data_IF_799049854401
#
_entry.id   IF_799049854401
#
_cell.length_a   1.000
_cell.length_b   1.000
_cell.length_c   1.000
_cell.angle_alpha   90.00
_cell.angle_beta   90.00
_cell.angle_gamma   90.00
#
_symmetry.space_group_name_H-M   'P 1'
#
loop_
_entity.id
_entity.type
_entity.pdbx_description
1 polymer ?
#
# COMPACT_ATOMS: atom_id res chain seq x y z
N UNK A 1 -4.43 -11.00 14.93
CA UNK A 1 -4.69 -10.49 12.86
C UNK A 1 -4.15 -9.39 12.40
N UNK A 2 -3.14 -8.93 12.01
CA UNK A 2 -2.33 -8.05 11.96
C UNK A 2 -3.38 -7.15 10.54
N UNK A 3 -3.62 -5.60 10.42
CA UNK A 3 -4.37 -5.22 9.57
C UNK A 3 -4.27 -5.26 8.27
N UNK A 4 -4.64 -5.85 7.10
CA UNK A 4 -3.84 -5.42 5.93
C UNK A 4 -3.11 -4.45 5.05
N UNK A 5 -3.58 -3.25 5.89
CA UNK A 5 -2.77 -1.66 6.08
C UNK A 5 -1.10 -2.07 6.33
N UNK A 6 -1.27 -2.51 7.87
CA UNK A 6 0.13 -3.00 8.36
C UNK A 6 0.87 -4.01 7.38
N UNK A 7 0.43 -4.59 7.30
CA UNK A 7 0.82 -5.64 6.11
C UNK A 7 1.68 -5.18 4.60
N UNK A 8 0.86 -4.31 4.19
CA UNK A 8 1.32 -3.74 3.24
C UNK A 8 2.24 -2.87 3.06
N UNK A 9 1.90 -1.76 4.62
CA UNK A 9 3.03 -0.87 4.76
C UNK A 9 4.25 -1.89 4.61
N UNK A 10 4.60 -2.84 5.75
CA UNK A 10 6.00 -3.76 5.62
C UNK A 10 6.61 -4.17 4.10
N UNK A 11 6.03 -4.50 3.69
CA UNK A 11 5.85 -5.41 2.12
C UNK A 11 6.70 -4.01 1.22
N UNK A 12 6.06 -2.96 1.53
CA UNK A 12 6.03 -1.84 0.80
C UNK A 12 7.97 -1.27 1.51
N UNK A 13 8.01 -1.32 2.30
CA UNK A 13 9.34 -1.12 2.64
C UNK A 13 10.32 -2.03 2.62
N UNK A 14 9.82 -3.38 2.62
CA UNK A 14 10.73 -4.65 2.46
C UNK A 14 11.44 -4.72 0.92
N UNK A 15 10.04 -4.10 -0.02
CA UNK A 15 11.22 -4.04 -1.30
C UNK A 15 11.77 -2.95 -1.62
N UNK A 16 11.74 -2.06 -0.82
CA UNK A 16 12.58 -0.75 -1.41
C UNK A 16 13.78 -1.23 -0.90
N UNK A 17 13.85 -1.72 0.42
CA UNK A 17 15.35 -2.56 0.72
C UNK A 17 15.68 -3.08 -0.39
N UNK A 18 15.04 -4.26 -1.00
CA UNK A 18 15.31 -5.57 -2.21
C UNK A 18 15.89 -4.69 -3.40
N UNK A 19 14.96 -3.22 -3.65
CA UNK A 19 15.47 -2.04 -4.61
C UNK A 19 16.92 -1.88 -4.87
N UNK A 20 17.20 -0.97 -2.88
CA UNK A 20 18.56 -0.80 -2.81
C UNK A 20 19.89 -1.66 -2.56
N UNK A 21 19.41 -3.17 -2.31
CA UNK A 21 20.39 -4.15 -1.95
C UNK A 21 20.37 -4.86 -3.34
N UNK A 22 19.63 -4.57 -4.57
CA UNK A 22 19.96 -5.47 -5.92
C UNK A 22 20.66 -4.42 -6.62
N UNK A 23 21.79 -5.71 -6.85
CA UNK A 23 23.06 -5.58 -8.11
C UNK A 23 22.39 -5.09 -10.04
N UNK A 24 21.70 -5.41 -10.17
CA UNK A 24 20.89 -5.72 -11.37
C UNK A 24 19.99 -4.63 -11.74
N UNK A 25 19.93 -3.46 -12.31
CA UNK A 25 18.94 -2.45 -12.74
C UNK A 25 17.67 -2.95 -13.19
N UNK A 26 17.33 -4.18 -13.50
CA UNK A 26 16.24 -4.83 -13.90
C UNK A 26 15.64 -5.18 -12.56
N UNK A 27 16.27 -5.93 -11.83
CA UNK A 27 16.06 -6.25 -10.23
C UNK A 27 15.74 -4.85 -9.44
N UNK A 28 16.23 -3.72 -9.80
CA UNK A 28 16.03 -2.96 -8.82
C UNK A 28 14.82 -1.93 -9.18
N UNK A 29 14.20 -1.87 -10.63
CA UNK A 29 13.45 -1.17 -11.15
C UNK A 29 11.68 -2.48 -10.78
N UNK A 30 11.93 -3.58 -11.23
CA UNK A 30 11.35 -4.51 -10.32
C UNK A 30 10.85 -4.19 -8.74
N UNK A 31 12.08 -4.34 -8.10
CA UNK A 31 11.37 -4.09 -6.53
C UNK A 31 11.30 -2.69 -6.23
N UNK A 32 11.49 -1.77 -6.86
CA UNK A 32 10.85 -0.48 -7.07
C UNK A 32 9.20 -0.28 -7.31
N UNK A 33 8.83 -0.98 -8.55
CA UNK A 33 7.28 -1.15 -8.88
C UNK A 33 6.75 -1.70 -7.98
N UNK A 34 7.02 -3.09 -7.26
CA UNK A 34 6.73 -4.05 -6.45
C UNK A 34 6.29 -3.01 -4.44
N UNK A 35 7.19 -2.20 -4.53
CA UNK A 35 7.01 -1.34 -3.81
C UNK A 35 5.90 -0.39 -3.47
N UNK A 36 6.22 0.66 -4.56
CA UNK A 36 4.71 1.12 -5.27
C UNK A 36 3.47 0.48 -4.83
N UNK A 37 2.98 -0.54 -6.27
CA UNK A 37 2.21 -1.06 -5.59
C UNK A 37 1.75 -1.35 -4.19
N UNK A 38 2.77 -1.89 -3.14
CA UNK A 38 2.24 -2.40 -1.91
C UNK A 38 1.79 -0.94 -0.97
N UNK A 39 2.64 0.12 -1.63
CA UNK A 39 1.92 1.02 -1.21
C UNK A 39 0.65 2.18 -1.39
N UNK A 40 0.27 1.79 -2.43
CA UNK A 40 -1.13 1.82 -3.00
C UNK A 40 -2.02 0.54 -2.54
N UNK A 41 -2.05 -0.02 -2.20
CA UNK A 41 -2.75 -1.00 -1.82
C UNK A 41 -2.78 -0.97 0.07
N UNK A 42 -1.52 -0.66 0.66
CA UNK A 42 -1.97 -0.09 1.94
C UNK A 42 -2.59 1.13 2.16
N UNK A 43 -2.57 2.06 1.00
CA UNK A 43 -3.73 3.38 0.73
C UNK A 43 -5.35 3.00 0.77
N UNK A 44 -4.92 2.28 0.06
CA UNK A 44 -6.44 1.40 -0.37
C UNK A 44 -7.12 1.00 1.23
N UNK A 45 -6.33 0.24 1.59
CA UNK A 45 -6.35 -0.50 2.83
C UNK A 45 -6.90 0.66 4.25
N UNK A 46 -5.68 1.34 4.00
CA UNK A 46 -6.41 2.41 5.08
C UNK A 46 -7.66 3.59 4.72
N UNK A 47 -7.99 3.28 3.35
CA UNK A 47 -9.38 4.64 2.89
C UNK A 47 -10.56 3.69 2.63
N UNK A 48 -10.25 2.42 2.69
CA UNK A 48 -11.18 1.10 3.16
C UNK A 48 -12.43 1.33 4.56
N UNK A 49 -11.44 1.87 5.21
CA UNK A 49 -12.37 2.21 7.07
C UNK A 49 -13.30 3.05 6.73
N UNK A 50 -13.66 3.60 5.74
CA UNK A 50 -14.85 4.77 5.84
C UNK A 50 -15.52 4.91 4.50
N UNK A 51 -16.46 3.37 3.94
CA UNK A 51 -17.39 3.76 3.60
C UNK A 51 -18.74 3.49 4.03
N UNK A 52 -18.88 3.76 5.51
CA UNK A 52 -20.39 3.15 5.76
C UNK A 52 -20.64 4.57 6.61
N UNK A 53 -20.50 5.92 6.39
CA UNK A 53 -20.99 7.11 6.49
C UNK A 53 -21.77 7.50 6.00
N UNK A 54 -23.34 7.03 5.49
CA UNK A 54 -24.12 7.54 4.98
C UNK A 54 -24.26 8.83 5.51
N UNK A 55 -23.98 10.02 4.75
CA UNK A 55 -24.82 10.99 4.90
C UNK A 55 -26.82 10.88 5.01
N UNK A 56 -26.95 10.70 6.12
CA UNK A 56 -28.94 11.04 6.02
C UNK A 56 -28.98 12.51 4.90
N UNK A 57 -29.20 12.29 3.79
CA UNK A 57 -30.01 13.27 2.95
C UNK A 57 -30.77 14.28 4.36
N UNK A 58 -30.21 15.79 4.10
CA UNK A 58 -31.16 16.55 5.23
C UNK A 58 -31.56 17.31 3.43
N UNK A 59 -33.12 16.67 3.75
CA UNK A 59 -33.80 17.61 2.56
C UNK A 59 -35.65 17.62 3.45
N UNK A 60 -36.09 18.61 4.33
CA UNK A 60 -36.93 18.63 3.98
C UNK A 60 -36.96 20.37 4.35
#
# INVERSE_FOLDING_TARGET
MESNQRFYLRRAAEERTAAMRSMTPQAREWHKKLAEDFAERALAAAGSTIANSVPVALSA
#
